data_IF_105553585388
#
_entry.id   IF_105553585388
#
_cell.length_a   1.000
_cell.length_b   1.000
_cell.length_c   1.000
_cell.angle_alpha   90.00
_cell.angle_beta   90.00
_cell.angle_gamma   90.00
#
_symmetry.space_group_name_H-M   'P 1'
#
loop_
_entity.id
_entity.type
_entity.pdbx_description
1 polymer ?
#
# COMPACT_ATOMS: atom_id res chain seq x y z
N UNK A 1 -31.86 -14.90 -8.00
CA UNK A 1 -30.80 -13.80 -8.96
C UNK A 1 -29.98 -13.46 -8.05
N UNK A 2 -28.62 -13.50 -8.41
CA UNK A 2 -27.22 -12.94 -7.60
C UNK A 2 -26.79 -11.57 -8.22
N UNK A 3 -27.04 -10.56 -8.16
CA UNK A 3 -26.63 -9.69 -8.25
C UNK A 3 -24.91 -8.87 -7.91
N UNK A 4 -24.65 -8.36 -8.59
CA UNK A 4 -23.09 -7.44 -8.10
C UNK A 4 -23.35 -6.30 -7.49
N UNK A 5 -22.69 -6.21 -6.74
CA UNK A 5 -22.99 -4.89 -5.46
C UNK A 5 -24.11 -5.74 -4.36
N UNK A 6 -24.83 -6.98 -4.66
CA UNK A 6 -25.53 -7.19 -3.41
C UNK A 6 -24.69 -8.03 -2.11
N UNK A 7 -25.76 -8.12 -1.34
CA UNK A 7 -24.48 -8.98 0.20
C UNK A 7 -25.54 -10.31 0.10
N UNK A 8 -24.94 -11.26 0.09
CA UNK A 8 -25.40 -12.72 0.45
C UNK A 8 -24.26 -13.10 1.69
N UNK A 9 -25.44 -14.16 2.09
CA UNK A 9 -25.11 -15.06 2.90
C UNK A 9 -24.74 -16.41 2.57
N UNK A 10 -23.44 -16.95 3.00
CA UNK A 10 -23.42 -17.78 2.19
C UNK A 10 -22.07 -19.03 3.70
N UNK A 11 -22.26 -20.13 3.37
CA UNK A 11 -21.62 -20.57 4.21
C UNK A 11 -19.81 -21.45 3.85
N UNK A 12 -19.58 -21.48 4.85
CA UNK A 12 -17.68 -21.60 4.83
C UNK A 12 -18.04 -23.31 4.17
N UNK A 13 -17.31 -23.77 2.94
CA UNK A 13 -17.07 -25.04 2.63
C UNK A 13 -15.38 -25.40 2.79
N UNK A 14 -15.07 -24.71 2.33
CA UNK A 14 -13.26 -24.64 3.03
C UNK A 14 -12.53 -23.37 3.22
N UNK A 15 -11.35 -23.70 3.83
CA UNK A 15 -10.47 -22.70 4.32
C UNK A 15 -9.25 -23.31 4.00
N UNK A 16 -8.31 -22.15 2.98
CA UNK A 16 -7.43 -21.95 2.38
C UNK A 16 -6.18 -21.14 2.50
N UNK A 17 -4.94 -21.09 2.11
CA UNK A 17 -4.22 -20.32 2.89
C UNK A 17 -4.48 -19.08 1.78
N UNK A 18 -4.66 -19.23 0.34
CA UNK A 18 -5.07 -18.02 -0.52
C UNK A 18 -6.34 -17.26 -0.55
N UNK A 19 -7.64 -17.72 0.30
CA UNK A 19 -8.95 -17.55 0.17
C UNK A 19 -9.89 -18.36 1.04
N UNK A 20 -10.88 -17.95 1.10
CA UNK A 20 -12.15 -19.46 1.24
C UNK A 20 -13.08 -19.67 0.16
N UNK A 21 -13.69 -20.85 0.18
CA UNK A 21 -14.51 -21.60 -0.40
C UNK A 21 -16.00 -21.43 0.23
N UNK A 22 -17.14 -20.58 -0.28
CA UNK A 22 -18.46 -21.00 0.14
C UNK A 22 -19.13 -20.84 -0.61
N UNK A 23 -20.43 -21.59 -0.13
CA UNK A 23 -21.79 -22.02 -0.89
C UNK A 23 -23.17 -21.45 -0.50
N UNK A 24 -23.90 -21.03 -1.18
CA UNK A 24 -25.22 -20.44 -1.16
C UNK A 24 -26.47 -21.16 -2.04
N UNK A 25 -26.98 -22.11 -1.56
CA UNK A 25 -27.93 -22.90 -2.93
C UNK A 25 -26.76 -23.63 -3.24
N UNK A 26 -27.15 -22.79 -5.02
CA UNK A 26 -26.01 -23.96 -5.91
C UNK A 26 -25.40 -22.87 -6.76
N UNK A 27 -24.93 -21.53 -5.87
CA UNK A 27 -23.88 -21.34 -5.95
C UNK A 27 -22.56 -21.15 -5.13
N UNK A 28 -21.39 -21.03 -6.48
CA UNK A 28 -19.95 -21.50 -5.35
C UNK A 28 -19.40 -20.27 -5.42
N UNK A 29 -18.86 -19.80 -4.22
CA UNK A 29 -18.18 -18.42 -3.81
C UNK A 29 -16.85 -18.97 -3.70
N UNK A 30 -15.94 -17.48 -4.27
CA UNK A 30 -14.50 -17.90 -4.05
C UNK A 30 -13.98 -16.55 -3.76
N UNK A 31 -13.73 -16.18 -2.17
CA UNK A 31 -13.37 -14.84 -1.65
C UNK A 31 -11.67 -14.87 -1.11
N UNK A 32 -11.19 -14.50 -2.68
CA UNK A 32 -9.55 -14.25 -2.52
C UNK A 32 -9.00 -13.43 -1.06
N UNK A 33 -7.83 -13.72 -0.76
CA UNK A 33 -7.24 -13.79 0.60
C UNK A 33 -7.64 -12.19 0.77
N UNK A 34 -6.51 -11.62 -0.26
CA UNK A 34 -6.50 -9.74 0.24
C UNK A 34 -8.16 -9.09 0.18
N UNK A 35 -9.56 -10.01 0.06
CA UNK A 35 -10.43 -9.30 -0.15
C UNK A 35 -11.36 -10.27 1.34
N UNK A 36 -10.81 -10.66 2.15
CA UNK A 36 -11.05 -10.95 3.92
C UNK A 36 -10.83 -10.02 4.32
N UNK A 37 -10.22 -9.03 4.56
CA UNK A 37 -9.63 -7.63 5.49
C UNK A 37 -8.84 -6.59 4.39
N UNK A 38 -8.77 -5.42 4.29
CA UNK A 38 -8.44 -4.21 4.40
C UNK A 38 -6.84 -3.96 4.73
N UNK A 39 -6.49 -4.77 5.81
CA UNK A 39 -5.30 -3.94 6.69
C UNK A 39 -4.44 -5.74 6.79
N UNK A 40 -5.25 -6.75 6.96
CA UNK A 40 -4.51 -8.26 7.78
C UNK A 40 -5.06 -9.48 7.02
N UNK A 41 -4.24 -9.26 5.93
CA UNK A 41 -4.57 -10.49 4.87
C UNK A 41 -3.41 -11.60 4.65
N UNK A 42 -3.59 -11.96 6.42
CA UNK A 42 -3.19 -13.64 7.19
C UNK A 42 -3.66 -14.69 6.79
N UNK A 43 -3.29 -15.97 7.19
CA UNK A 43 -3.89 -17.09 7.41
C UNK A 43 -5.22 -17.16 7.84
N UNK A 44 -6.41 -17.30 7.26
CA UNK A 44 -7.96 -17.66 7.63
C UNK A 44 -8.03 -18.17 8.67
N UNK A 45 -6.88 -19.83 8.57
CA UNK A 45 -7.23 -20.77 9.24
C UNK A 45 -7.79 -20.76 10.63
N UNK A 46 -7.08 -19.45 11.58
CA UNK A 46 -7.17 -19.81 12.61
C UNK A 46 -8.76 -18.93 13.15
N UNK A 47 -9.10 -18.37 11.65
CA UNK A 47 -10.34 -17.57 12.35
C UNK A 47 -11.57 -17.88 11.71
N UNK A 48 -11.50 -18.37 10.90
CA UNK A 48 -12.75 -18.77 9.95
C UNK A 48 -12.78 -20.19 9.86
N UNK A 49 -14.18 -20.94 9.92
CA UNK A 49 -14.07 -22.26 10.87
C UNK A 49 -15.32 -23.02 9.81
N UNK A 50 -14.87 -24.08 9.06
CA UNK A 50 -15.45 -24.67 8.25
C UNK A 50 -17.31 -24.77 8.67
N UNK A 51 -18.21 -24.64 7.99
CA UNK A 51 -19.53 -24.66 7.85
C UNK A 51 -19.98 -23.13 8.78
N UNK A 52 -19.47 -21.73 9.06
CA UNK A 52 -19.35 -20.89 9.46
C UNK A 52 -20.70 -20.09 8.28
N UNK A 53 -21.44 -19.06 8.70
CA UNK A 53 -22.23 -18.29 7.84
C UNK A 53 -21.67 -16.96 7.61
N UNK A 54 -20.80 -16.73 6.79
CA UNK A 54 -20.38 -15.26 6.29
C UNK A 54 -21.44 -14.27 5.28
N UNK A 55 -21.67 -13.22 5.76
CA UNK A 55 -22.37 -11.95 4.82
C UNK A 55 -21.49 -11.74 3.89
N UNK A 56 -21.43 -11.65 2.60
CA UNK A 56 -20.57 -11.97 1.01
C UNK A 56 -21.03 -10.68 0.39
N UNK A 57 -19.88 -9.85 0.44
CA UNK A 57 -20.20 -8.58 -1.04
C UNK A 57 -20.10 -9.23 -2.15
N UNK A 58 -20.74 -9.22 -3.37
CA UNK A 58 -20.84 -9.76 -4.58
C UNK A 58 -19.95 -9.02 -5.27
N UNK A 59 -18.41 -9.03 -5.95
CA UNK A 59 -17.83 -8.32 -6.64
C UNK A 59 -18.18 -8.64 -8.29
N UNK A 60 -18.36 -10.19 -8.60
CA UNK A 60 -18.38 -10.30 -9.89
C UNK A 60 -19.08 -11.56 -9.62
N UNK A 61 -19.93 -11.94 -11.22
CA UNK A 61 -20.68 -13.49 -11.25
C UNK A 61 -20.83 -13.61 -12.70
N UNK A 62 -20.55 -15.08 -12.64
CA UNK A 62 -19.80 -16.02 -13.53
C UNK A 62 -21.12 -16.75 -13.80
N UNK A 63 -22.16 -16.41 -14.41
CA UNK A 63 -23.48 -17.16 -15.19
C UNK A 63 -22.75 -18.54 -15.50
N UNK A 64 -22.51 -18.59 -16.48
CA UNK A 64 -22.21 -20.25 -17.13
C UNK A 64 -21.61 -20.62 -15.97
N UNK A 65 -20.55 -20.90 -15.11
CA UNK A 65 -20.33 -21.58 -13.98
C UNK A 65 -20.76 -21.50 -12.51
N UNK A 66 -21.94 -20.97 -12.15
CA UNK A 66 -22.33 -20.18 -11.21
C UNK A 66 -21.22 -19.93 -10.13
N UNK A 67 -20.82 -19.09 -10.53
CA UNK A 67 -19.42 -18.94 -9.58
C UNK A 67 -19.08 -17.35 -9.31
N UNK A 68 -19.25 -17.14 -8.41
CA UNK A 68 -19.26 -16.01 -8.10
C UNK A 68 -17.96 -15.68 -7.11
N UNK A 69 -17.29 -14.09 -7.55
CA UNK A 69 -16.09 -13.32 -6.48
C UNK A 69 -16.44 -12.66 -5.47
N UNK A 70 -16.10 -12.89 -4.42
CA UNK A 70 -17.06 -12.40 -2.93
C UNK A 70 -15.79 -11.62 -2.81
N UNK A 71 -16.38 -10.30 -1.31
CA UNK A 71 -15.67 -9.40 -0.97
C UNK A 71 -15.99 -9.48 1.00
N UNK A 72 -15.10 -9.90 1.79
CA UNK A 72 -15.87 -9.67 3.18
C UNK A 72 -15.26 -7.90 3.65
N UNK A 73 -14.26 -7.81 2.91
CA UNK A 73 -13.78 -6.44 3.37
C UNK A 73 -14.78 -5.49 2.56
N UNK A 74 -15.43 -5.43 1.57
CA UNK A 74 -16.44 -4.48 1.04
C UNK A 74 -17.44 -4.37 1.93
N UNK A 75 -17.56 -4.95 2.60
CA UNK A 75 -18.90 -5.08 3.98
C UNK A 75 -18.16 -3.69 4.94
N UNK A 76 -16.84 -3.50 4.78
CA UNK A 76 -16.50 -2.92 6.17
C UNK A 76 -15.42 -1.68 5.45
N UNK A 77 -16.42 -0.56 5.06
CA UNK A 77 -15.98 0.73 4.21
C UNK A 77 -15.14 1.37 5.12
N UNK A 78 -14.93 1.46 6.07
CA UNK A 78 -14.53 2.23 7.51
C UNK A 78 -13.65 1.97 7.54
N UNK A 79 -13.39 1.07 7.54
CA UNK A 79 -11.77 -0.20 7.91
C UNK A 79 -10.88 0.36 6.91
N UNK A 80 -11.03 0.84 5.70
CA UNK A 80 -10.59 0.99 4.29
C UNK A 80 -8.85 2.36 4.64
N UNK A 81 -8.05 1.68 4.86
CA UNK A 81 -6.96 2.58 5.07
C UNK A 81 -6.42 3.40 3.81
N UNK A 82 -6.78 3.13 2.34
CA UNK A 82 -6.87 3.73 1.59
C UNK A 82 -7.23 5.22 1.44
N UNK A 83 -8.62 4.80 2.22
CA UNK A 83 -9.69 6.74 2.27
C UNK A 83 -8.85 8.02 2.82
N UNK A 84 -7.93 7.45 3.75
CA UNK A 84 -7.11 8.46 4.27
C UNK A 84 -5.83 8.88 3.35
N UNK A 85 -5.21 8.41 2.75
CA UNK A 85 -4.70 8.65 1.46
C UNK A 85 -5.11 9.50 0.55
N UNK A 86 -6.20 9.25 0.22
CA UNK A 86 -6.57 10.26 -0.61
C UNK A 86 -6.80 11.50 -0.59
N UNK A 87 -6.61 12.02 0.91
CA UNK A 87 -7.39 13.05 1.28
C UNK A 87 -5.64 13.72 1.19
N UNK A 88 -4.65 13.29 1.18
CA UNK A 88 -3.29 13.54 0.96
C UNK A 88 -2.82 14.39 0.12
N UNK A 89 -2.08 15.67 -0.09
CA UNK A 89 -1.86 16.59 -0.85
C UNK A 89 -0.86 15.55 -2.20
N UNK A 90 -0.54 15.94 -3.15
CA UNK A 90 0.30 15.17 -4.32
C UNK A 90 1.12 15.63 -3.87
N UNK A 91 1.99 14.65 -4.21
CA UNK A 91 4.01 14.92 -3.76
C UNK A 91 4.08 14.54 -2.32
N UNK A 92 2.93 14.44 -1.31
CA UNK A 92 3.36 14.09 0.33
C UNK A 92 4.22 13.06 0.28
N UNK A 93 5.84 13.23 1.40
CA UNK A 93 6.26 12.32 1.73
C UNK A 93 5.71 11.71 2.71
N UNK A 94 5.40 10.20 2.53
CA UNK A 94 5.21 9.16 3.39
C UNK A 94 6.44 8.11 3.89
N UNK A 95 6.64 7.63 4.86
CA UNK A 95 7.45 6.83 5.56
C UNK A 95 6.73 5.53 5.20
N UNK A 96 7.21 4.48 5.19
CA UNK A 96 6.73 3.33 4.80
C UNK A 96 7.85 2.01 5.36
N UNK A 97 7.71 0.94 5.37
CA UNK A 97 8.33 -0.74 5.86
C UNK A 97 8.38 -1.32 4.69
N UNK A 98 8.91 -1.73 4.33
CA UNK A 98 9.54 -2.99 3.28
C UNK A 98 9.38 -3.77 3.82
N UNK A 99 7.93 -4.78 3.46
CA UNK A 99 7.57 -5.86 3.90
C UNK A 99 8.39 -7.42 3.21
N UNK A 100 8.79 -6.66 1.70
CA UNK A 100 8.75 -7.95 0.47
C UNK A 100 9.45 -7.07 -0.47
N UNK A 101 10.53 -8.22 -1.04
CA UNK A 101 11.46 -7.87 -1.93
C UNK A 101 11.02 -8.61 -2.90
N UNK A 102 10.65 -9.00 -3.83
CA UNK A 102 10.07 -10.44 -4.84
C UNK A 102 9.94 -9.88 -6.57
N UNK A 103 10.59 -10.83 -6.96
CA UNK A 103 10.51 -10.54 -8.25
C UNK A 103 11.53 -8.88 -8.78
N UNK A 104 10.08 -7.74 -9.62
CA UNK A 104 10.33 -6.64 -9.88
C UNK A 104 9.70 -5.41 -8.81
N UNK A 105 8.98 -6.09 -8.17
CA UNK A 105 8.29 -5.41 -7.01
C UNK A 105 8.90 -5.54 -5.52
N UNK A 106 8.75 -4.09 -4.99
CA UNK A 106 8.79 -4.28 -3.57
C UNK A 106 7.65 -3.32 -2.79
N UNK A 107 6.99 -4.35 -1.79
CA UNK A 107 5.81 -4.08 -1.20
C UNK A 107 6.37 -3.27 0.03
N UNK A 108 5.39 -2.23 0.22
CA UNK A 108 5.57 -1.40 1.39
C UNK A 108 4.48 -1.39 2.20
N UNK A 109 4.15 -1.25 3.40
CA UNK A 109 3.57 -0.79 4.35
C UNK A 109 3.60 0.16 5.25
N UNK A 110 2.49 0.96 4.91
CA UNK A 110 2.35 2.31 5.49
C UNK A 110 2.45 2.09 7.02
N UNK A 111 2.30 3.62 7.46
CA UNK A 111 1.42 2.66 9.17
C UNK A 111 0.35 2.99 9.16
N UNK A 112 -0.48 3.48 8.53
CA UNK A 112 -2.32 3.08 8.76
C UNK A 112 -2.59 1.67 8.32
N UNK A 113 -1.45 0.75 8.00
CA UNK A 113 -1.45 -0.57 7.53
C UNK A 113 -2.31 -0.62 6.29
N UNK A 114 -2.02 0.38 5.18
CA UNK A 114 -2.38 0.60 3.86
C UNK A 114 -1.07 -0.35 3.34
N UNK A 115 -1.09 -1.09 2.11
CA UNK A 115 -0.30 -1.69 1.60
C UNK A 115 0.10 -0.97 -0.27
N UNK A 116 1.48 -1.11 -0.10
CA UNK A 116 2.06 -0.22 -1.68
C UNK A 116 2.89 -1.03 -2.19
N UNK A 117 2.86 -1.03 -3.57
CA UNK A 117 4.31 -0.97 -4.42
C UNK A 117 4.77 -0.27 -5.20
N UNK A 118 6.07 -0.76 -5.35
CA UNK A 118 7.10 0.09 -5.65
C UNK A 118 8.08 -0.94 -6.69
N UNK A 119 7.64 -0.47 -8.07
CA UNK A 119 8.40 -1.42 -9.36
C UNK A 119 9.88 -1.07 -8.63
N UNK A 120 10.66 -2.41 -8.57
CA UNK A 120 12.21 -2.52 -8.42
C UNK A 120 13.34 -1.62 -8.81
N UNK A 121 12.41 -1.13 -10.05
CA UNK A 121 13.51 -0.81 -11.17
C UNK A 121 13.62 0.87 -11.05
N UNK A 122 12.44 1.31 -9.92
CA UNK A 122 12.50 2.81 -9.71
C UNK A 122 13.29 3.02 -8.53
N UNK A 123 13.88 2.01 -7.25
CA UNK A 123 14.86 2.00 -6.80
C UNK A 123 15.79 1.67 -6.88
N UNK A 124 16.85 3.18 -6.68
CA UNK A 124 18.40 3.13 -7.18
C UNK A 124 19.23 2.08 -6.36
N UNK A 125 19.01 1.97 -4.96
CA UNK A 125 19.31 1.36 -4.18
C UNK A 125 18.93 -0.15 -3.87
N UNK A 126 19.55 -1.01 -3.35
CA UNK A 126 19.40 -1.89 -2.77
C UNK A 126 18.52 -1.96 -1.14
N UNK A 127 17.16 -2.78 -1.13
CA UNK A 127 16.56 -2.26 -0.17
C UNK A 127 15.81 -4.07 0.45
N UNK A 128 15.68 -3.93 2.13
CA UNK A 128 15.48 -5.28 2.55
C UNK A 128 14.32 -4.88 3.36
N UNK A 129 13.52 -6.46 3.45
CA UNK A 129 12.63 -6.17 4.51
C UNK A 129 12.59 -6.04 5.88
N UNK A 130 12.36 -4.79 6.44
CA UNK A 130 12.20 -4.46 7.74
C UNK A 130 12.17 -3.59 7.23
N UNK A 131 13.22 -2.17 6.17
CA UNK A 131 14.16 -1.09 6.05
C UNK A 131 12.68 -0.21 5.66
N UNK A 132 12.75 0.77 6.81
CA UNK A 132 12.25 1.95 6.32
C UNK A 132 12.03 2.93 5.14
N UNK A 133 11.35 2.62 4.26
CA UNK A 133 11.92 3.78 2.76
C UNK A 133 10.50 5.27 2.91
N UNK A 134 11.24 6.28 2.37
CA UNK A 134 10.39 7.58 2.10
C UNK A 134 9.68 7.00 1.10
N UNK A 135 8.37 7.64 0.81
CA UNK A 135 7.83 7.54 -0.55
C UNK A 135 6.83 8.08 -0.87
N UNK A 136 6.21 8.46 -1.87
CA UNK A 136 5.54 9.05 -2.49
C UNK A 136 4.24 8.81 -3.21
N UNK A 137 3.31 8.75 -3.70
CA UNK A 137 1.96 8.12 -3.93
C UNK A 137 1.96 8.31 -5.57
N UNK A 138 1.92 7.39 -6.28
CA UNK A 138 2.11 7.67 -7.70
C UNK A 138 0.67 7.59 -8.42
N UNK A 139 -0.17 6.61 -7.55
CA UNK A 139 -1.60 6.00 -8.31
C UNK A 139 -1.79 5.42 -7.01
N UNK A 140 -3.41 5.73 -6.59
CA UNK A 140 -3.86 5.42 -5.83
C UNK A 140 -5.85 4.86 -6.35
N UNK A 141 -6.12 3.73 -5.98
CA UNK A 141 -7.11 2.98 -6.03
C UNK A 141 -8.16 2.65 -5.21
N UNK A 142 -8.74 3.78 -4.54
CA UNK A 142 -9.29 3.36 -3.13
C UNK A 142 -10.19 2.52 -2.66
N UNK A 143 -11.14 2.08 -3.62
CA UNK A 143 -12.36 1.33 -3.21
C UNK A 143 -11.27 -0.69 -3.82
N UNK A 144 -10.49 -0.31 -4.46
CA UNK A 144 -9.55 -1.93 -5.23
C UNK A 144 -8.63 -2.07 -3.75
N UNK A 145 -8.25 -0.77 -3.01
CA UNK A 145 -7.38 -1.01 -2.50
C UNK A 145 -5.88 -1.07 -2.65
N UNK A 146 -5.69 -0.74 -4.21
CA UNK A 146 -4.44 -0.62 -4.61
C UNK A 146 -3.76 0.52 -4.56
N UNK A 147 -2.11 0.45 -4.54
CA UNK A 147 -1.71 1.96 -4.18
C UNK A 147 -0.67 1.18 -4.73
N UNK A 148 0.00 2.43 -5.75
CA UNK A 148 1.27 2.11 -6.08
C UNK A 148 2.11 3.66 -5.59
N UNK A 149 3.32 3.66 -5.25
CA UNK A 149 4.18 4.55 -4.79
C UNK A 149 5.88 4.29 -5.70
N UNK A 150 6.16 5.42 -5.40
CA UNK A 150 7.54 5.57 -5.50
C UNK A 150 8.94 6.50 -4.67
N UNK A 151 10.02 5.78 -4.86
CA UNK A 151 10.63 6.52 -4.13
C UNK A 151 10.61 8.21 -3.90
N UNK A 152 10.68 8.73 -2.89
CA UNK A 152 10.60 9.95 -2.55
C UNK A 152 11.81 10.57 -2.95
N UNK A 153 12.16 11.66 -3.44
CA UNK A 153 13.56 12.21 -4.15
C UNK A 153 14.02 11.98 -2.98
N UNK A 154 15.51 11.71 -3.17
CA UNK A 154 16.44 11.99 -1.99
C UNK A 154 16.61 13.77 -2.03
N UNK A 155 16.38 14.15 -0.74
CA UNK A 155 17.38 14.86 -0.45
C UNK A 155 18.25 14.49 -0.73
N UNK A 156 19.25 15.58 -1.70
CA UNK A 156 20.43 16.09 -2.13
C UNK A 156 21.52 16.25 -0.63
N UNK A 157 22.07 15.78 0.02
CA UNK A 157 22.94 16.23 1.13
C UNK A 157 23.44 17.75 0.31
N UNK A 158 23.11 19.05 1.12
CA UNK A 158 23.81 20.17 0.57
C UNK A 158 25.37 19.46 0.86
N UNK A 159 26.07 19.62 -0.34
CA UNK A 159 27.86 19.07 -0.31
C UNK A 159 28.22 20.09 0.72
N UNK A 160 28.31 19.65 1.35
CA UNK A 160 29.61 20.69 2.65
C UNK A 160 30.76 20.47 2.03
N UNK A 161 31.12 22.03 1.26
CA UNK A 161 32.43 21.52 0.53
C UNK A 161 32.36 22.91 -0.69
N UNK A 162 31.78 24.13 0.23
CA UNK A 162 32.44 25.42 -0.50
C UNK A 162 32.28 26.16 0.61
N UNK A 163 33.25 25.84 0.72
CA UNK A 163 34.33 27.44 1.45
C UNK A 163 33.79 28.62 0.73
N UNK A 164 32.94 29.87 1.31
CA UNK A 164 32.88 30.93 1.12
C UNK A 164 34.26 31.52 1.14
N UNK A 165 34.93 31.80 -0.10
CA UNK A 165 36.19 32.64 0.30
C UNK A 165 35.98 33.53 0.78
N UNK A 166 36.29 33.98 2.08
CA UNK A 166 36.60 35.26 2.79
C UNK A 166 36.99 36.25 1.74
N UNK A 167 36.36 37.19 1.60
CA UNK A 167 36.75 38.57 1.37
C UNK A 167 38.27 38.61 1.75
N UNK A 168 38.99 39.21 0.64
CA UNK A 168 40.19 39.56 1.13
C UNK A 168 40.05 41.26 2.05
N UNK A 169 40.20 41.65 2.83
CA UNK A 169 40.33 42.62 3.23
C UNK A 169 41.17 43.64 3.04
N UNK A 170 41.69 44.36 2.07
CA UNK A 170 42.19 45.28 1.50
C UNK A 170 42.91 46.03 2.59
N UNK A 171 44.07 45.91 2.81
CA UNK A 171 44.96 46.14 3.76
C UNK A 171 45.16 48.00 3.20
N UNK A 172 44.52 48.65 3.51
CA UNK A 172 45.01 50.16 3.29
C UNK A 172 46.41 50.54 3.72
N UNK A 173 47.45 50.63 3.39
CA UNK A 173 48.37 51.45 3.96
C UNK A 173 48.15 52.96 4.12
N UNK A 174 48.01 53.07 5.09
CA UNK A 174 48.32 54.64 5.76
C UNK A 174 49.90 55.07 5.52
N UNK A 175 50.27 55.67 4.50
CA UNK A 175 51.71 56.60 3.74
C UNK A 175 51.50 58.00 5.17
N UNK A 176 52.43 57.57 6.06
CA UNK A 176 52.40 58.92 7.20
C UNK A 176 53.26 59.43 5.97
N UNK A 177 53.09 60.55 5.98
CA UNK A 177 54.39 62.05 5.83
C UNK A 177 54.19 63.07 6.51
N UNK A 178 55.23 63.08 6.31
CA UNK A 178 55.90 64.34 8.16
C UNK A 178 55.85 65.47 7.12
N UNK A 179 55.46 66.57 7.71
CA UNK A 179 55.96 67.70 8.13
C UNK A 179 55.25 68.52 8.97
#
# INVERSE_FOLDING_TARGET
>A
MVEIGSIIRARVTRVEPYGLFLECGNEKIFIHLPETSWVDARDLRDRVTVGELLDVYVIRYNYPKRTIAGSIRRLHPEQNPYRELSRLEPGSILRGNVKNCRGNEVTVQLPNGAWGHIPKFQIKREVKPGEEIKVIISALEVDEGRLFLEPAPQESKPSSGQAIPTPLTARLEEGVENL
#
